data_IF_355035268013
#
_entry.id   IF_355035268013
#
_cell.length_a   1.000
_cell.length_b   1.000
_cell.length_c   1.000
_cell.angle_alpha   90.00
_cell.angle_beta   90.00
_cell.angle_gamma   90.00
#
_symmetry.space_group_name_H-M   'P 1'
#
loop_
_entity.id
_entity.type
_entity.pdbx_description
1 polymer ?
#
# COMPACT_ATOMS: atom_id res chain seq x y z
N UNK A 1 3.18 -19.19 -16.47
CA UNK A 1 2.34 -18.74 -14.76
C UNK A 1 1.43 -18.32 -15.02
N UNK A 2 0.07 -18.61 -14.61
CA UNK A 2 -0.26 -17.82 -13.92
C UNK A 2 -0.06 -16.41 -12.91
N UNK A 3 -0.19 -15.17 -13.02
CA UNK A 3 -0.22 -14.26 -12.59
C UNK A 3 -1.14 -13.93 -10.99
N UNK A 4 -0.22 -14.03 -10.06
CA UNK A 4 -1.38 -13.87 -8.90
C UNK A 4 -0.80 -12.59 -8.25
N UNK A 5 -2.11 -12.08 -7.59
CA UNK A 5 -2.19 -10.95 -7.05
C UNK A 5 -1.23 -11.44 -5.68
N UNK A 6 -0.18 -10.07 -5.91
CA UNK A 6 0.27 -9.70 -4.51
C UNK A 6 -0.43 -9.43 -2.78
N UNK A 7 -0.88 -10.20 -2.19
CA UNK A 7 -1.97 -10.05 -0.77
C UNK A 7 -0.99 -9.49 0.14
N UNK A 8 -1.34 -8.52 0.59
CA UNK A 8 -0.48 -7.86 1.57
C UNK A 8 -1.92 -7.35 2.80
N UNK A 9 -1.11 -7.74 3.93
CA UNK A 9 -2.24 -7.48 5.35
C UNK A 9 -1.80 -5.89 6.15
N UNK A 10 -3.19 -5.42 6.28
CA UNK A 10 -2.63 -3.83 6.68
C UNK A 10 -3.24 -4.46 8.18
N UNK A 11 -2.49 -4.21 9.47
CA UNK A 11 -3.19 -4.30 10.66
C UNK A 11 -2.91 -2.84 11.28
N UNK A 12 -3.45 -2.74 12.75
CA UNK A 12 -3.26 -1.41 13.13
C UNK A 12 -2.37 -1.84 14.40
N UNK A 13 -1.54 -1.09 14.35
CA UNK A 13 -0.33 -1.33 15.40
C UNK A 13 -0.77 -0.20 16.13
N UNK A 14 -0.29 -0.49 17.77
CA UNK A 14 -0.65 0.41 19.08
C UNK A 14 0.84 0.08 19.54
N UNK A 15 2.02 -0.54 19.44
CA UNK A 15 2.88 -0.75 19.89
C UNK A 15 4.03 0.95 20.43
N UNK A 16 3.43 1.72 19.49
CA UNK A 16 4.11 3.16 19.26
C UNK A 16 3.23 4.08 20.01
N UNK A 17 4.32 5.39 20.57
CA UNK A 17 3.63 6.64 20.95
C UNK A 17 2.22 7.21 20.24
N UNK A 18 2.30 6.56 19.05
CA UNK A 18 0.63 7.06 17.96
C UNK A 18 0.35 6.08 17.35
N UNK A 19 -0.79 4.96 17.46
CA UNK A 19 -1.44 4.00 16.76
C UNK A 19 -1.28 4.47 15.19
N UNK A 20 -0.37 3.40 13.98
CA UNK A 20 -0.29 3.21 12.71
C UNK A 20 -1.24 2.23 11.88
N UNK A 21 -1.21 2.18 10.80
CA UNK A 21 -0.96 1.58 10.15
C UNK A 21 0.12 0.61 9.70
N UNK A 22 0.38 -0.87 9.95
CA UNK A 22 1.02 -1.53 9.63
C UNK A 22 1.28 -2.40 8.32
N UNK A 23 1.87 -2.39 7.36
CA UNK A 23 1.63 -3.27 6.66
C UNK A 23 2.67 -4.20 6.42
N UNK A 24 2.28 -5.65 6.83
CA UNK A 24 3.12 -6.48 6.99
C UNK A 24 3.79 -6.90 5.10
N UNK A 25 4.90 -6.43 5.54
CA UNK A 25 6.00 -6.25 3.99
C UNK A 25 6.34 -7.95 3.94
N UNK A 26 6.08 -8.98 3.35
CA UNK A 26 6.74 -10.44 3.17
C UNK A 26 7.83 -10.39 3.14
N UNK A 27 8.92 -9.03 2.10
CA UNK A 27 10.33 -9.06 2.09
C UNK A 27 10.99 -7.65 1.97
N UNK A 28 10.17 -6.71 2.60
CA UNK A 28 10.95 -5.42 3.23
C UNK A 28 11.89 -4.95 2.02
N UNK A 29 11.56 -4.21 1.10
CA UNK A 29 10.21 -4.08 0.48
C UNK A 29 9.27 -5.30 -0.32
N UNK A 30 8.35 -4.91 -0.94
CA UNK A 30 7.42 -5.68 -1.00
C UNK A 30 8.14 -5.94 -2.67
N UNK A 31 8.42 -7.09 -2.62
CA UNK A 31 8.95 -7.37 -4.27
C UNK A 31 8.45 -8.22 -5.09
N UNK A 32 7.81 -7.11 -6.10
CA UNK A 32 7.14 -7.48 -7.32
C UNK A 32 8.05 -8.54 -8.52
N UNK A 33 7.97 -9.41 -9.00
CA UNK A 33 8.37 -9.44 -10.31
C UNK A 33 7.69 -9.78 -11.38
N UNK A 34 8.54 -9.50 -12.48
CA UNK A 34 7.86 -8.95 -14.06
C UNK A 34 7.08 -10.03 -14.77
N UNK A 35 6.13 -9.86 -14.75
CA UNK A 35 5.63 -11.04 -15.87
C UNK A 35 4.75 -10.37 -17.18
N UNK A 36 4.14 -11.08 -17.74
CA UNK A 36 4.00 -10.57 -19.33
C UNK A 36 2.43 -9.97 -19.25
N UNK A 37 1.25 -10.05 -17.83
CA UNK A 37 0.57 -9.52 -17.74
C UNK A 37 0.62 -8.49 -16.61
N UNK A 38 -0.48 -7.70 -16.71
CA UNK A 38 -0.77 -7.05 -14.57
C UNK A 38 -0.63 -7.59 -13.55
N UNK A 39 0.09 -7.44 -12.64
CA UNK A 39 -0.07 -8.34 -11.48
C UNK A 39 -1.28 -7.49 -10.29
N UNK A 40 -2.13 -7.46 -9.40
CA UNK A 40 -3.04 -7.09 -8.63
C UNK A 40 -1.71 -6.91 -7.58
N UNK A 41 -2.03 -5.78 -6.86
CA UNK A 41 -1.27 -5.23 -5.18
C UNK A 41 -2.60 -5.17 -4.16
N UNK A 42 -2.47 -6.34 -3.26
CA UNK A 42 -3.81 -5.92 -2.87
C UNK A 42 -4.08 -5.51 -1.32
N UNK A 43 -4.19 -4.77 -0.77
CA UNK A 43 -4.13 -4.59 0.77
C UNK A 43 -5.28 -4.55 1.38
N UNK A 44 -5.30 -5.47 2.67
CA UNK A 44 -6.69 -6.06 3.44
C UNK A 44 -6.33 -5.56 4.29
N UNK A 45 -7.51 -5.00 5.05
CA UNK A 45 -7.61 -4.50 6.49
C UNK A 45 -7.84 -5.65 7.30
N UNK A 46 -6.82 -6.15 8.28
CA UNK A 46 -7.15 -7.10 9.00
C UNK A 46 -6.87 -7.59 10.54
N UNK A 47 -7.12 -8.21 11.73
CA UNK A 47 -6.81 -8.12 12.93
C UNK A 47 -8.10 -6.63 13.60
N UNK A 48 -7.13 -6.11 14.26
CA UNK A 48 -8.19 -4.72 15.05
C UNK A 48 -8.40 -3.80 13.70
N UNK A 49 -7.82 -3.99 12.70
CA UNK A 49 -8.19 -3.48 11.51
C UNK A 49 -9.44 -3.59 10.43
N UNK A 50 -9.87 -4.94 10.66
CA UNK A 50 -10.86 -5.50 9.50
C UNK A 50 -12.21 -5.41 9.65
N UNK A 51 -12.58 -4.12 10.83
CA UNK A 51 -13.88 -3.72 10.73
C UNK A 51 -13.51 -2.70 10.37
N UNK A 52 -12.55 -1.92 9.83
CA UNK A 52 -12.57 -0.72 9.00
C UNK A 52 -12.74 -0.33 7.45
N UNK A 53 -12.59 0.62 7.13
CA UNK A 53 -12.71 1.51 5.54
C UNK A 53 -11.48 2.64 5.15
N UNK A 54 -10.70 1.69 4.29
CA UNK A 54 -9.91 2.79 3.15
C UNK A 54 -10.75 3.99 2.83
N UNK A 55 -9.74 5.18 2.94
CA UNK A 55 -10.47 6.01 2.59
C UNK A 55 -10.71 6.04 1.23
N UNK A 56 -11.55 6.97 0.87
CA UNK A 56 -11.49 7.63 -0.70
C UNK A 56 -10.60 7.93 -1.70
N UNK A 57 -10.18 7.20 -2.61
CA UNK A 57 -9.09 7.53 -3.52
C UNK A 57 -9.31 9.28 -4.35
N UNK A 58 -10.11 9.84 -3.95
CA UNK A 58 -10.22 11.20 -4.50
C UNK A 58 -10.94 12.23 -3.25
N UNK A 59 -10.73 13.31 -3.35
CA UNK A 59 -10.55 14.30 -2.40
C UNK A 59 -9.34 14.81 -1.58
N UNK A 60 -9.91 15.48 -0.89
CA UNK A 60 -8.34 15.87 0.07
C UNK A 60 -7.74 15.42 0.98
N UNK A 61 -7.60 13.97 1.36
CA UNK A 61 -7.30 13.18 1.72
C UNK A 61 -7.45 11.55 1.51
N UNK A 62 -6.34 11.24 0.47
CA UNK A 62 -6.75 9.88 -0.24
C UNK A 62 -6.47 8.93 0.47
N UNK A 63 -7.07 7.82 0.52
CA UNK A 63 -6.90 6.58 1.21
C UNK A 63 -5.40 5.67 0.36
N UNK A 64 -5.14 6.05 -0.45
CA UNK A 64 -3.60 5.93 -1.13
C UNK A 64 -3.07 6.83 -1.53
N UNK A 65 -1.77 6.76 -1.45
CA UNK A 65 -0.66 7.91 -2.30
C UNK A 65 0.46 7.82 -2.31
N UNK A 66 0.87 7.67 -3.54
CA UNK A 66 2.71 7.55 -3.85
C UNK A 66 3.24 9.12 -2.83
N UNK A 67 4.58 8.49 -2.66
CA UNK A 67 5.06 9.72 -1.85
C UNK A 67 6.53 9.85 -2.20
N UNK A 68 6.82 11.12 -1.87
CA UNK A 68 8.36 11.07 -2.89
C UNK A 68 8.16 11.35 -4.38
N UNK A 69 9.36 10.54 -5.14
CA UNK A 69 9.31 10.37 -6.64
C UNK A 69 8.27 9.32 -6.53
N UNK A 70 7.41 10.23 -7.94
CA UNK A 70 5.98 9.54 -8.39
C UNK A 70 6.39 8.58 -9.22
N UNK A 71 5.84 7.25 -9.38
CA UNK A 71 6.09 5.96 -10.42
C UNK A 71 5.66 6.96 -11.74
N UNK A 72 6.18 6.62 -12.76
CA UNK A 72 6.38 7.04 -14.40
C UNK A 72 4.67 6.12 -15.25
N UNK A 73 3.91 6.98 -15.30
CA UNK A 73 2.74 6.61 -16.38
C UNK A 73 2.87 5.10 -16.99
N UNK A 74 2.01 4.55 -16.35
CA UNK A 74 1.88 2.97 -17.17
C UNK A 74 2.35 2.03 -16.23
N UNK A 75 3.22 2.16 -15.45
CA UNK A 75 3.88 1.69 -14.08
C UNK A 75 2.85 0.60 -13.18
N UNK A 76 2.29 1.90 -13.14
CA UNK A 76 1.01 1.39 -11.84
C UNK A 76 -0.74 2.04 -12.39
N UNK A 77 -1.36 1.17 -12.63
CA UNK A 77 -3.32 1.52 -13.09
C UNK A 77 -3.61 2.51 -11.49
N UNK A 78 -4.51 2.91 -11.92
CA UNK A 78 -5.56 4.16 -10.93
C UNK A 78 -5.44 3.15 -9.68
N UNK A 79 -5.98 3.62 -8.29
CA UNK A 79 -6.27 2.69 -7.57
C UNK A 79 -7.96 2.35 -7.50
N UNK A 80 -7.94 1.12 -6.87
CA UNK A 80 -9.58 1.00 -6.42
C UNK A 80 -9.92 0.58 -5.48
N UNK A 81 -10.85 0.56 -4.75
CA UNK A 81 -11.34 -0.11 -3.51
C UNK A 81 -12.53 -1.08 -4.50
N UNK A 82 -12.34 -3.02 -4.39
CA UNK A 82 -12.85 -3.65 -4.01
C UNK A 82 -13.70 -3.91 -3.08
N UNK A 83 -13.19 -3.53 -1.75
CA UNK A 83 -14.26 -3.84 -0.87
C UNK A 83 -14.24 -2.82 0.02
N UNK A 84 -14.60 -2.24 1.20
CA UNK A 84 -14.60 -1.27 2.28
C UNK A 84 -13.38 -1.34 2.81
N UNK A 85 -12.84 -2.72 3.00
CA UNK A 85 -11.68 -2.99 3.60
C UNK A 85 -10.43 -3.64 2.87
N UNK A 86 -10.59 -3.33 1.71
CA UNK A 86 -9.72 -3.56 0.77
C UNK A 86 -8.92 -2.30 -0.27
N UNK A 87 -8.10 -3.05 -1.25
CA UNK A 87 -7.50 -1.68 -1.40
C UNK A 87 -6.82 -2.55 -2.76
N UNK A 88 -6.94 -1.84 -4.24
CA UNK A 88 -5.86 -2.47 -4.90
C UNK A 88 -5.85 -1.83 -6.10
N UNK A 89 -4.15 -2.32 -5.98
CA UNK A 89 -3.33 -1.54 -7.26
C UNK A 89 -3.36 -2.40 -8.08
N UNK A 90 -3.53 -2.23 -10.19
CA UNK A 90 -2.88 -2.97 -11.25
C UNK A 90 -1.02 -2.45 -10.87
N UNK A 91 -0.41 -3.27 -11.03
CA UNK A 91 1.14 -3.29 -11.36
C UNK A 91 1.49 -3.94 -12.66
N UNK A 92 2.04 -2.77 -13.98
CA UNK A 92 1.75 -3.71 -15.33
C UNK A 92 3.85 -3.88 -15.16
N UNK A 93 4.35 -3.87 -14.41
CA UNK A 93 5.50 -5.05 -14.40
C UNK A 93 5.66 -5.84 -15.41
N UNK A 94 6.18 -5.68 -16.84
CA UNK A 94 6.73 -6.47 -17.53
C UNK A 94 7.61 -6.91 -18.38
N UNK A 95 8.98 -5.78 -16.90
CA UNK A 95 10.19 -5.82 -17.67
C UNK A 95 11.39 -4.64 -16.92
N UNK A 96 12.84 -4.79 -17.19
CA UNK A 96 13.45 -3.35 -16.58
C UNK A 96 12.96 -2.26 -16.79
N UNK A 97 12.41 -1.92 -17.98
CA UNK A 97 11.89 -0.22 -18.38
C UNK A 97 10.60 -0.13 -17.39
N UNK A 98 10.10 -0.78 -17.02
CA UNK A 98 8.94 -0.52 -14.83
C UNK A 98 9.38 -0.86 -14.22
N UNK A 99 11.21 -1.30 -13.76
CA UNK A 99 11.47 -1.61 -12.58
C UNK A 99 11.85 -0.58 -11.99
N UNK A 100 11.90 -0.24 -10.64
CA UNK A 100 11.89 0.88 -9.63
C UNK A 100 11.59 0.78 -8.08
N UNK A 101 11.78 1.11 -7.86
CA UNK A 101 11.32 1.96 -5.66
C UNK A 101 10.33 3.03 -6.05
N UNK A 102 9.41 2.18 -4.64
CA UNK A 102 8.32 3.76 -5.07
C UNK A 102 7.85 3.31 -3.10
N UNK A 103 7.69 4.90 -2.11
CA UNK A 103 7.02 4.78 -1.56
C UNK A 103 5.73 5.25 -1.48
N UNK A 104 4.88 4.46 -0.48
CA UNK A 104 3.29 5.26 -0.66
C UNK A 104 3.08 5.14 0.95
N UNK A 105 2.05 5.78 0.99
CA UNK A 105 1.01 5.78 2.16
C UNK A 105 -0.44 5.45 2.33
N UNK A 106 -1.03 4.50 2.96
CA UNK A 106 -2.31 3.89 3.23
C UNK A 106 -3.03 5.32 4.31
N UNK A 107 -4.26 5.68 3.75
CA UNK A 107 -5.37 5.71 5.41
C UNK A 107 -6.58 5.25 5.23
N UNK A 108 -6.69 4.52 6.75
CA UNK A 108 -8.42 4.09 6.76
C UNK A 108 -9.09 4.50 8.01
N UNK A 109 -10.18 4.92 7.88
CA UNK A 109 -10.92 5.00 9.30
C UNK A 109 -11.30 3.74 9.67
N UNK A 110 -11.00 3.74 10.75
CA UNK A 110 -11.43 2.41 11.62
C UNK A 110 -12.00 2.79 13.03
N UNK A 111 -13.05 2.40 13.58
CA UNK A 111 -14.29 3.17 14.55
C UNK A 111 -13.90 4.43 14.58
N UNK A 112 -14.42 5.15 13.40
CA UNK A 112 -14.21 6.91 13.33
C UNK A 112 -13.00 7.75 13.43
N UNK A 113 -11.90 6.86 13.57
CA UNK A 113 -10.61 7.38 13.82
C UNK A 113 -10.38 6.79 11.95
N UNK A 114 -9.21 8.13 11.84
CA UNK A 114 -8.15 8.04 10.79
C UNK A 114 -6.77 7.64 11.26
N UNK A 115 -6.58 6.72 10.88
CA UNK A 115 -5.05 6.14 10.58
C UNK A 115 -4.31 5.89 9.38
N UNK A 116 -2.66 5.91 9.70
CA UNK A 116 -2.21 6.33 8.38
C UNK A 116 -0.37 5.15 8.75
N UNK A 117 -0.54 5.01 8.02
CA UNK A 117 1.00 3.85 7.45
C UNK A 117 2.16 5.28 7.92
N UNK A 118 2.17 5.98 8.11
CA UNK A 118 3.34 7.03 8.63
C UNK A 118 3.39 7.15 9.95
N UNK A 119 4.31 7.16 10.34
CA UNK A 119 5.04 7.08 11.54
C UNK A 119 6.12 8.12 11.40
N UNK A 120 6.07 9.47 12.24
CA UNK A 120 7.34 10.42 12.32
C UNK A 120 7.64 9.69 13.85
N UNK A 121 8.54 9.14 13.52
CA UNK A 121 9.27 8.54 15.60
C UNK A 121 10.11 9.71 15.47
N UNK A 122 10.76 9.71 16.93
CA UNK A 122 11.63 10.79 17.39
C UNK A 122 12.79 10.50 16.86
N UNK A 123 13.53 9.47 16.46
CA UNK A 123 14.42 9.08 15.48
C UNK A 123 14.11 9.52 14.10
N UNK A 124 13.34 10.03 13.56
CA UNK A 124 13.12 10.53 12.15
C UNK A 124 13.14 9.32 11.66
N UNK A 125 12.27 8.05 11.54
CA UNK A 125 13.29 7.04 10.54
C UNK A 125 11.63 6.91 10.15
N UNK A 126 11.10 7.26 8.60
CA UNK A 126 9.80 7.05 8.07
C UNK A 126 9.91 5.34 7.60
N UNK A 127 8.37 5.27 8.21
CA UNK A 127 7.86 3.77 8.22
C UNK A 127 7.11 3.54 6.88
N UNK A 128 7.16 4.14 5.95
CA UNK A 128 6.40 4.01 4.76
C UNK A 128 6.60 3.24 3.95
N UNK A 129 5.90 1.98 3.93
CA UNK A 129 5.87 0.45 3.15
C UNK A 129 6.28 0.84 1.17
N UNK A 130 6.69 -0.17 1.03
CA UNK A 130 7.21 0.39 -0.03
C UNK A 130 7.01 -0.59 -1.32
N UNK A 131 6.82 -0.45 -2.83
CA UNK A 131 6.98 -1.55 -3.47
C UNK A 131 8.09 -1.60 -4.68
N UNK A 132 8.76 -2.40 -4.84
CA UNK A 132 10.09 -2.96 -5.24
C UNK A 132 10.08 -3.55 -6.73
N UNK A 133 9.86 -2.90 -8.14
CA UNK A 133 9.52 -3.78 -9.10
C UNK A 133 10.91 -4.48 -9.40
N UNK A 134 11.65 -5.29 -9.73
CA UNK A 134 12.67 -5.72 -10.05
C UNK A 134 13.42 -5.86 -11.12
#
# INVERSE_FOLDING_TARGET
>A
MPNIDTLLSVTLNRSGAQPYLHVDEVNHPNYLNSGPNPQGIVWTLMGEASSGTFLPLFGPELGFAWTGEQPHQGIFGAPFLPANNQLKVLDHHTGPGTAGIWTYILRARINGTVYTTTVVTAAAQNTNPRIKNN
#
